data_IF_441973819154
#
_entry.id   IF_441973819154
#
_cell.length_a   1.000
_cell.length_b   1.000
_cell.length_c   1.000
_cell.angle_alpha   90.00
_cell.angle_beta   90.00
_cell.angle_gamma   90.00
#
_symmetry.space_group_name_H-M   'P 1'
#
loop_
_entity.id
_entity.type
_entity.pdbx_description
1 polymer ?
#
# COMPACT_ATOMS: atom_id res chain seq x y z
N UNK A 1 22.12 -7.67 -19.34
CA UNK A 1 20.77 -8.26 -18.21
C UNK A 1 19.54 -7.24 -18.56
N UNK A 2 20.33 -5.84 -18.41
CA UNK A 2 19.30 -4.85 -19.22
C UNK A 2 18.68 -4.73 -20.10
N UNK A 3 19.24 -5.14 -21.23
CA UNK A 3 18.80 -5.17 -22.59
C UNK A 3 17.36 -6.22 -22.95
N UNK A 4 17.22 -7.44 -21.94
CA UNK A 4 16.91 -8.62 -21.97
C UNK A 4 15.46 -7.80 -20.80
N UNK A 5 15.26 -7.26 -19.68
CA UNK A 5 14.14 -6.27 -19.17
C UNK A 5 13.66 -5.49 -20.26
N UNK A 6 14.45 -4.91 -21.06
CA UNK A 6 13.72 -3.48 -21.92
C UNK A 6 12.96 -4.76 -22.61
N UNK A 7 13.13 -5.40 -23.42
CA UNK A 7 12.26 -6.25 -24.21
C UNK A 7 11.28 -7.00 -23.55
N UNK A 8 11.29 -7.63 -21.86
CA UNK A 8 9.96 -8.17 -21.62
C UNK A 8 9.19 -6.47 -20.79
N UNK A 9 9.76 -5.31 -20.44
CA UNK A 9 8.97 -4.12 -20.33
C UNK A 9 8.02 -4.14 -21.55
N UNK A 10 8.75 -3.73 -22.78
CA UNK A 10 8.10 -3.15 -24.10
C UNK A 10 6.70 -4.34 -24.32
N UNK A 11 7.32 -5.61 -24.36
CA UNK A 11 6.41 -6.77 -24.81
C UNK A 11 5.28 -6.81 -24.04
N UNK A 12 5.44 -6.57 -22.01
CA UNK A 12 3.95 -6.49 -21.79
C UNK A 12 3.21 -4.85 -21.67
N UNK A 13 4.01 -4.11 -22.15
CA UNK A 13 3.22 -2.86 -22.67
C UNK A 13 4.08 -1.95 -23.72
N UNK A 14 3.35 -2.99 -24.95
CA UNK A 14 3.62 -1.95 -26.49
C UNK A 14 4.13 -0.48 -26.57
N UNK A 15 2.65 0.17 -26.09
CA UNK A 15 2.88 1.59 -26.48
C UNK A 15 3.47 2.52 -25.93
N UNK A 16 4.87 1.94 -25.12
CA UNK A 16 5.63 2.64 -24.24
C UNK A 16 6.84 3.43 -25.33
N UNK A 17 7.23 4.44 -25.16
CA UNK A 17 8.46 4.42 -25.74
C UNK A 17 9.89 4.40 -25.33
N UNK A 18 11.20 4.61 -25.95
CA UNK A 18 11.88 3.88 -25.60
C UNK A 18 12.70 4.64 -24.35
N UNK A 19 12.90 5.85 -24.25
CA UNK A 19 12.71 6.88 -22.64
C UNK A 19 11.29 6.21 -21.52
N UNK A 20 10.01 6.19 -21.88
CA UNK A 20 9.26 5.23 -20.56
C UNK A 20 9.85 3.85 -20.45
N UNK A 21 10.51 2.95 -21.57
CA UNK A 21 11.10 1.80 -21.08
C UNK A 21 12.21 1.85 -19.66
N UNK A 22 12.93 2.94 -20.33
CA UNK A 22 14.50 3.40 -19.85
C UNK A 22 14.02 4.24 -18.60
N UNK A 23 13.04 4.96 -18.14
CA UNK A 23 12.43 5.58 -16.82
C UNK A 23 12.08 4.66 -15.68
N UNK A 24 10.90 3.61 -16.87
CA UNK A 24 10.38 2.42 -16.07
C UNK A 24 11.94 1.53 -15.34
N UNK A 25 12.76 1.20 -15.91
CA UNK A 25 13.19 0.28 -15.31
C UNK A 25 14.35 1.11 -14.33
N UNK A 26 15.03 2.87 -14.52
CA UNK A 26 15.43 3.01 -13.88
C UNK A 26 14.29 3.29 -12.51
N UNK A 27 13.19 3.65 -12.01
CA UNK A 27 12.19 4.10 -11.04
C UNK A 27 12.53 2.51 -10.26
N UNK A 28 12.47 1.95 -11.05
CA UNK A 28 11.90 0.24 -10.09
C UNK A 28 13.36 -0.24 -9.88
N UNK A 29 14.57 0.16 -9.75
CA UNK A 29 15.93 -0.15 -9.31
C UNK A 29 16.01 -0.57 -7.80
N UNK A 30 16.72 -1.27 -7.57
CA UNK A 30 16.78 -1.37 -6.09
C UNK A 30 18.17 -0.70 -5.35
N UNK A 31 17.61 0.46 -4.84
CA UNK A 31 18.69 1.51 -4.37
C UNK A 31 19.89 0.70 -3.58
N UNK A 32 21.36 0.71 -3.72
CA UNK A 32 22.57 -0.03 -3.31
C UNK A 32 23.73 1.31 -2.63
N UNK A 33 23.72 1.08 -1.59
CA UNK A 33 24.37 2.04 -1.60
C UNK A 33 24.06 3.52 -0.36
N UNK A 34 24.85 4.28 -0.55
CA UNK A 34 24.00 5.76 -0.22
C UNK A 34 22.64 5.93 -0.95
N UNK A 35 21.58 6.81 -0.43
CA UNK A 35 20.14 6.70 -0.81
C UNK A 35 20.03 8.17 -1.97
N UNK A 36 19.72 6.96 -3.44
CA UNK A 36 19.89 7.99 -4.21
C UNK A 36 20.39 7.43 -5.04
N UNK A 37 20.71 8.77 -6.38
CA UNK A 37 21.51 8.29 -7.60
C UNK A 37 23.40 8.23 -6.99
N UNK A 38 24.19 6.92 -7.44
CA UNK A 38 25.91 7.17 -6.48
C UNK A 38 26.43 6.54 -8.27
N UNK A 39 27.90 7.19 -7.88
CA UNK A 39 28.82 6.70 -8.99
C UNK A 39 29.35 5.24 -9.23
N UNK A 40 29.02 4.23 -7.92
CA UNK A 40 29.40 2.98 -7.91
C UNK A 40 28.30 1.99 -8.44
N UNK A 41 26.88 2.62 -8.39
CA UNK A 41 25.78 1.78 -8.91
C UNK A 41 24.77 2.36 -9.37
N UNK A 42 25.13 3.90 -9.48
CA UNK A 42 23.96 4.54 -10.66
C UNK A 42 23.16 4.37 -9.90
N UNK A 43 21.84 3.91 -10.22
CA UNK A 43 19.95 4.00 -9.78
C UNK A 43 20.27 2.89 -8.70
N UNK A 44 21.20 1.75 -9.06
CA UNK A 44 21.11 0.45 -8.28
C UNK A 44 21.10 -0.77 -8.66
N UNK A 45 20.65 -1.60 -8.35
CA UNK A 45 20.03 -2.99 -8.90
C UNK A 45 18.79 -2.94 -9.58
N UNK A 46 19.11 -3.35 -11.14
CA UNK A 46 18.18 -4.00 -11.69
C UNK A 46 16.92 -4.70 -11.04
N UNK A 47 15.66 -4.44 -11.00
CA UNK A 47 14.57 -5.26 -10.22
C UNK A 47 13.03 -5.94 -11.76
N UNK A 48 13.23 -6.98 -12.05
CA UNK A 48 12.34 -6.73 -13.27
C UNK A 48 10.87 -6.87 -12.42
N UNK A 49 10.77 -7.39 -11.28
CA UNK A 49 9.85 -7.56 -10.75
C UNK A 49 9.07 -6.24 -10.77
N UNK A 50 9.95 -5.04 -9.85
CA UNK A 50 9.23 -4.25 -9.87
C UNK A 50 8.93 -3.27 -11.04
N UNK A 51 10.32 -3.72 -12.04
CA UNK A 51 9.59 -2.83 -12.90
C UNK A 51 8.43 -3.65 -14.17
N UNK A 52 8.63 -4.48 -14.32
CA UNK A 52 6.95 -5.25 -14.95
C UNK A 52 6.18 -4.50 -14.10
N UNK A 53 5.95 -4.52 -12.76
CA UNK A 53 4.65 -4.23 -12.10
C UNK A 53 4.83 -2.52 -12.52
N UNK A 54 5.46 -1.71 -11.93
CA UNK A 54 5.51 -0.20 -12.99
C UNK A 54 5.01 -0.30 -14.24
N UNK A 55 5.64 -1.20 -14.91
CA UNK A 55 4.70 -0.86 -16.50
C UNK A 55 3.38 -1.44 -16.68
N UNK A 56 2.94 -2.02 -15.84
CA UNK A 56 1.62 -2.53 -15.83
C UNK A 56 0.70 -2.07 -15.01
N UNK A 57 0.97 -1.49 -13.85
CA UNK A 57 -0.30 -1.03 -12.09
C UNK A 57 0.38 0.34 -12.08
N UNK A 58 1.67 0.61 -12.26
CA UNK A 58 1.78 2.51 -12.15
C UNK A 58 2.24 2.24 -10.75
N UNK A 59 3.16 0.95 -10.32
CA UNK A 59 3.37 1.32 -9.00
C UNK A 59 4.71 0.03 -9.18
N UNK A 60 5.66 0.23 -8.12
CA UNK A 60 6.66 -0.52 -8.03
C UNK A 60 6.46 -1.36 -6.16
N UNK A 61 5.41 -0.98 -5.41
CA UNK A 61 5.44 -1.77 -4.15
C UNK A 61 4.14 -2.81 -4.66
N UNK A 62 4.36 -3.43 -3.83
CA UNK A 62 4.04 -5.09 -3.90
C UNK A 62 2.90 -5.01 -2.90
N UNK A 63 1.18 -5.40 -3.33
CA UNK A 63 0.36 -5.53 -1.96
C UNK A 63 0.38 -5.74 -0.98
N UNK A 64 0.78 -5.19 0.43
CA UNK A 64 1.06 -5.59 1.58
C UNK A 64 2.55 -5.47 2.03
N UNK A 65 3.42 -4.81 1.25
CA UNK A 65 4.80 -4.24 1.58
C UNK A 65 4.35 -3.36 2.66
N UNK A 66 3.07 -2.21 2.15
CA UNK A 66 2.94 -0.91 2.80
C UNK A 66 1.78 -1.30 4.29
N UNK A 67 2.72 -0.68 5.29
CA UNK A 67 2.17 -1.27 6.70
C UNK A 67 1.27 -0.43 6.87
N UNK A 68 -0.05 -0.50 6.56
CA UNK A 68 -1.14 1.06 6.98
C UNK A 68 -1.23 0.75 8.94
N UNK A 69 -1.16 1.79 9.52
CA UNK A 69 -1.09 1.76 11.32
C UNK A 69 -2.30 1.87 11.82
N UNK A 70 -3.08 1.81 12.81
CA UNK A 70 -4.09 2.78 13.39
C UNK A 70 -3.79 2.90 15.14
N UNK A 71 -3.98 3.56 15.48
CA UNK A 71 -3.98 4.75 16.37
C UNK A 71 -4.98 5.46 16.69
N UNK A 72 -5.19 4.99 18.35
CA UNK A 72 -4.90 4.39 19.43
C UNK A 72 -4.69 2.46 19.04
N UNK A 73 -3.79 1.95 19.45
CA UNK A 73 -4.10 0.36 19.28
C UNK A 73 -3.02 0.25 20.65
N UNK A 74 -3.96 -0.63 22.00
CA UNK A 74 -5.45 -1.03 21.36
C UNK A 74 -5.87 0.22 21.89
N UNK A 75 -7.61 0.13 20.56
CA UNK A 75 -8.64 0.90 20.82
C UNK A 75 -9.67 0.46 22.18
N UNK A 76 -9.74 1.84 22.60
CA UNK A 76 -10.92 1.16 23.69
C UNK A 76 -11.85 2.22 23.61
N UNK A 77 -13.09 1.83 22.96
CA UNK A 77 -14.14 2.84 23.17
C UNK A 77 -15.22 3.36 24.20
N UNK A 78 -14.46 3.07 25.18
CA UNK A 78 -15.56 3.63 26.49
C UNK A 78 -14.68 4.77 26.76
N UNK A 79 -12.81 4.97 26.83
CA UNK A 79 -12.08 5.76 27.30
C UNK A 79 -11.25 6.80 25.68
N UNK A 80 -11.79 6.62 24.11
CA UNK A 80 -11.47 6.77 23.26
C UNK A 80 -12.67 6.61 22.29
N UNK A 81 -12.76 7.90 22.14
CA UNK A 81 -14.13 8.08 20.70
C UNK A 81 -13.66 7.80 19.29
N UNK A 82 -12.40 7.56 18.78
CA UNK A 82 -11.92 7.21 17.67
C UNK A 82 -11.08 6.46 17.45
N UNK A 83 -10.61 5.48 16.41
CA UNK A 83 -9.55 4.92 16.02
C UNK A 83 -9.30 5.91 14.96
N UNK A 84 -7.85 6.40 14.35
CA UNK A 84 -7.56 6.69 13.15
C UNK A 84 -6.54 6.04 12.43
N UNK A 85 -6.59 5.72 11.38
CA UNK A 85 -5.66 5.25 10.28
C UNK A 85 -5.08 6.47 9.27
N UNK A 86 -3.57 5.43 9.92
CA UNK A 86 -2.40 6.15 9.04
C UNK A 86 -2.38 5.66 7.53
N UNK A 87 -2.88 6.47 6.53
CA UNK A 87 -1.93 5.99 5.20
C UNK A 87 -1.09 6.26 4.79
N UNK A 88 0.49 5.24 4.42
CA UNK A 88 1.51 5.40 3.85
C UNK A 88 1.69 6.32 2.99
N UNK A 89 2.92 7.39 2.57
CA UNK A 89 3.11 8.79 2.11
C UNK A 89 3.40 7.41 1.04
N UNK A 90 4.05 6.71 0.28
CA UNK A 90 4.09 6.06 -0.67
C UNK A 90 2.13 5.99 -1.93
N UNK A 91 1.93 5.72 -1.04
CA UNK A 91 0.12 5.34 -1.45
C UNK A 91 -0.67 6.52 -1.49
N UNK A 92 -0.30 7.56 -0.92
CA UNK A 92 -0.99 8.71 -0.47
C UNK A 92 -1.64 9.26 -2.00
N UNK A 93 -2.85 9.04 -1.99
CA UNK A 93 -3.70 9.93 -3.47
C UNK A 93 -5.09 10.04 -3.31
N UNK A 94 -5.91 10.28 -4.14
CA UNK A 94 -7.15 10.65 -3.85
C UNK A 94 -7.97 8.85 -3.52
N UNK A 95 -9.03 8.87 -3.87
CA UNK A 95 -9.97 7.45 -3.83
C UNK A 95 -9.49 6.84 -2.60
N UNK A 96 -9.27 7.48 -1.49
CA UNK A 96 -9.04 6.63 0.00
C UNK A 96 -10.26 6.05 0.26
N UNK A 97 -10.57 4.83 0.72
CA UNK A 97 -11.42 3.79 0.61
C UNK A 97 -10.65 3.15 2.27
N UNK A 98 -11.33 2.98 3.54
CA UNK A 98 -11.15 2.18 4.23
C UNK A 98 -12.26 0.82 4.63
N UNK A 99 -11.66 -0.04 4.80
CA UNK A 99 -12.73 -1.51 4.98
C UNK A 99 -12.00 -2.26 6.31
N UNK A 100 -12.55 -2.57 7.10
CA UNK A 100 -12.07 -3.10 8.29
C UNK A 100 -12.92 -4.64 8.50
N UNK A 101 -12.48 -5.71 8.59
CA UNK A 101 -12.40 -7.04 8.88
C UNK A 101 -12.20 -7.43 10.01
N UNK A 102 -13.04 -8.75 10.75
CA UNK A 102 -12.52 -9.46 11.22
C UNK A 102 -11.33 -10.38 10.76
N UNK A 103 -10.84 -11.00 12.06
CA UNK A 103 -9.61 -11.97 12.57
C UNK A 103 -10.48 -13.41 10.66
N UNK A 104 -12.07 -13.12 10.67
CA UNK A 104 -12.31 -14.73 10.26
C UNK A 104 -12.33 -13.79 8.66
N UNK A 105 -12.70 -12.57 8.41
CA UNK A 105 -12.34 -12.06 7.16
C UNK A 105 -13.62 -10.97 6.77
N UNK A 106 -14.41 -11.33 7.45
CA UNK A 106 -16.07 -10.81 7.44
C UNK A 106 -15.80 -8.70 7.76
N UNK A 107 -16.45 -8.81 6.78
CA UNK A 107 -16.78 -6.68 6.49
C UNK A 107 -17.16 -6.77 7.85
N UNK A 108 -16.62 -5.62 8.55
CA UNK A 108 -17.25 -4.97 9.58
C UNK A 108 -17.87 -3.56 9.24
N UNK A 109 -17.00 -2.73 8.47
CA UNK A 109 -17.38 -1.36 7.77
C UNK A 109 -16.82 -0.85 6.76
N UNK A 110 -17.08 -0.55 6.13
CA UNK A 110 -16.72 0.52 5.18
C UNK A 110 -16.80 1.96 5.44
N UNK A 111 -15.52 2.63 5.24
CA UNK A 111 -15.40 4.06 5.55
C UNK A 111 -14.71 4.93 4.89
N UNK A 112 -15.64 6.04 4.36
CA UNK A 112 -15.22 7.38 3.25
C UNK A 112 -14.25 8.00 4.16
N UNK A 113 -13.80 7.66 5.32
CA UNK A 113 -12.52 8.80 6.04
C UNK A 113 -11.90 8.06 6.76
N UNK A 114 -10.71 8.18 7.31
CA UNK A 114 -9.46 7.91 7.93
C UNK A 114 -9.78 7.70 9.86
N UNK A 115 -11.44 7.66 9.95
CA UNK A 115 -11.50 7.43 11.59
C UNK A 115 -12.66 6.51 11.79
N UNK A 116 -12.67 5.69 12.57
CA UNK A 116 -13.62 4.48 12.79
C UNK A 116 -13.99 4.71 14.73
N UNK A 117 -15.62 4.78 14.89
CA UNK A 117 -16.20 4.91 16.28
C UNK A 117 -16.26 3.29 16.61
N UNK A 118 -15.58 1.88 16.34
CA UNK A 118 -15.79 1.01 16.67
C UNK A 118 -17.19 0.55 16.35
N UNK A 119 -17.97 1.00 15.66
CA UNK A 119 -19.50 0.46 15.35
C UNK A 119 -19.73 -0.63 13.62
N UNK A 120 -20.32 -1.51 14.07
CA UNK A 120 -20.40 -2.67 12.40
C UNK A 120 -21.25 -1.11 11.37
N UNK A 121 -21.82 -1.53 10.49
CA UNK A 121 -22.65 -1.19 9.42
C UNK A 121 -24.13 -1.21 10.00
N UNK A 122 -24.38 -1.88 11.00
CA UNK A 122 -25.55 -1.86 11.80
C UNK A 122 -25.74 -0.50 12.55
N UNK A 123 -24.59 -0.06 12.80
CA UNK A 123 -24.02 0.93 13.62
C UNK A 123 -24.33 0.46 15.30
N UNK A 124 -23.55 -1.27 15.21
CA UNK A 124 -23.86 -1.89 16.54
C UNK A 124 -22.30 -1.96 16.89
N UNK A 125 -21.40 -1.73 18.34
CA UNK A 125 -20.82 -1.81 19.03
C UNK A 125 -19.83 -3.05 18.74
N UNK A 126 -19.03 -3.29 17.96
CA UNK A 126 -18.34 -4.75 18.47
C UNK A 126 -17.96 -5.34 18.97
N UNK A 127 -17.00 -6.79 18.79
CA UNK A 127 -16.83 -7.29 20.12
C UNK A 127 -15.56 -7.13 20.29
N UNK A 128 -14.61 -7.23 21.34
CA UNK A 128 -13.39 -6.87 21.78
C UNK A 128 -12.37 -8.29 20.61
N UNK A 129 -11.50 -8.22 20.16
CA UNK A 129 -10.94 -9.02 19.63
C UNK A 129 -9.86 -7.70 18.57
N UNK A 130 -8.79 -8.77 17.69
CA UNK A 130 -8.28 -8.56 16.55
C UNK A 130 -9.26 -8.00 15.08
N UNK A 131 -8.49 -6.78 14.85
CA UNK A 131 -9.58 -6.00 13.52
C UNK A 131 -8.36 -5.94 12.60
N UNK A 132 -8.82 -6.39 11.12
CA UNK A 132 -7.79 -6.26 9.91
C UNK A 132 -8.41 -5.37 9.49
N UNK A 133 -7.66 -3.70 8.95
CA UNK A 133 -8.19 -2.77 7.94
C UNK A 133 -6.97 -2.71 7.05
N UNK A 134 -7.92 -2.74 5.39
CA UNK A 134 -7.65 -1.93 4.42
C UNK A 134 -7.27 -0.97 3.88
N UNK A 135 -6.54 -0.12 3.44
CA UNK A 135 -6.88 1.39 3.21
C UNK A 135 -6.38 0.92 1.80
N UNK A 136 -7.59 1.22 0.77
CA UNK A 136 -7.01 1.49 -0.64
C UNK A 136 -7.21 2.98 -1.03
N UNK A 137 -6.14 3.12 -2.15
CA UNK A 137 -6.28 4.38 -2.68
C UNK A 137 -6.01 4.47 -4.73
N UNK A 138 -6.40 5.35 -5.21
CA UNK A 138 -5.95 5.03 -6.45
C UNK A 138 -4.87 4.48 -6.98
N UNK A 139 -3.51 4.71 -6.13
CA UNK A 139 -2.46 4.40 -6.35
C UNK A 139 -2.44 2.84 -6.11
N UNK A 140 -2.23 2.46 -5.01
CA UNK A 140 -2.28 0.92 -4.17
C UNK A 140 -2.86 0.84 -2.79
N UNK A 141 -2.98 -0.13 -2.58
CA UNK A 141 -3.36 -0.68 -1.38
C UNK A 141 -2.67 -1.07 0.03
N UNK A 142 -2.81 -0.44 0.93
CA UNK A 142 -2.26 -0.92 2.28
C UNK A 142 -2.91 -1.63 3.79
N UNK A 143 -2.46 -2.59 4.42
CA UNK A 143 -3.25 -3.04 5.27
C UNK A 143 -2.43 -2.99 6.62
N UNK A 144 -3.12 -3.24 7.80
CA UNK A 144 -2.99 -2.75 9.07
C UNK A 144 -3.73 -3.76 9.90
N UNK A 145 -3.17 -3.73 10.98
CA UNK A 145 -4.18 -4.70 12.24
C UNK A 145 -4.03 -3.95 13.54
N UNK A 146 -5.34 -4.07 14.42
CA UNK A 146 -5.30 -3.25 15.45
C UNK A 146 -5.90 -4.04 16.25
N UNK A 147 -6.15 -3.96 17.70
CA UNK A 147 -7.22 -4.78 18.98
C UNK A 147 -7.86 -3.49 19.11
N UNK A 148 -9.32 -4.23 19.68
CA UNK A 148 -10.37 -3.65 20.29
C UNK A 148 -10.34 -3.97 21.04
N UNK A 149 -10.64 -3.36 22.60
CA UNK A 149 -10.51 -3.82 24.14
C UNK A 149 -11.87 -3.13 24.50
N UNK A 150 -13.00 -3.50 24.91
CA UNK A 150 -14.14 -2.75 25.66
C UNK A 150 -13.98 -2.72 27.60
#
# INVERSE_FOLDING_TARGET
MAAGLAALIWSAKPSYTATQVFDTMKNSADDLGAPGPDGDFGFGRINAMKALRLAMTGTTQFAGTNKAVAYPNPFRPKTQRLVTFSVPADILSSGTEVRIYTSEGELVKKLDGLAWDGKNEAGVMVASGVYIFRVKTDKDAAVGKFALIK
#
